data_IF_569339031886
#
_entry.id   IF_569339031886
#
_cell.length_a   1.000
_cell.length_b   1.000
_cell.length_c   1.000
_cell.angle_alpha   90.00
_cell.angle_beta   90.00
_cell.angle_gamma   90.00
#
_symmetry.space_group_name_H-M   'P 1'
#
loop_
_entity.id
_entity.type
_entity.pdbx_description
1 polymer ?
#
# COMPACT_ATOMS: atom_id res chain seq x y z
N UNK A 1 -4.79 -18.69 -13.54
CA UNK A 1 -5.78 -17.64 -12.56
C UNK A 1 -6.87 -18.25 -12.03
N UNK A 2 -6.94 -18.17 -10.96
CA UNK A 2 -8.22 -18.22 -10.10
C UNK A 2 -9.23 -17.08 -10.90
N UNK A 3 -10.31 -17.95 -11.17
CA UNK A 3 -11.26 -17.06 -11.88
C UNK A 3 -11.63 -15.88 -10.36
N UNK A 4 -12.24 -14.72 -10.98
CA UNK A 4 -12.64 -13.97 -9.76
C UNK A 4 -14.16 -14.44 -9.09
N UNK A 5 -14.61 -14.49 -7.93
CA UNK A 5 -16.07 -14.40 -6.99
C UNK A 5 -16.95 -13.76 -8.21
N UNK A 6 -17.81 -14.44 -8.34
CA UNK A 6 -18.85 -14.33 -9.59
C UNK A 6 -19.41 -13.06 -9.15
N UNK A 7 -19.88 -11.71 -9.65
CA UNK A 7 -20.54 -10.63 -9.17
C UNK A 7 -20.07 -9.61 -8.25
N UNK A 8 -18.20 -10.12 -7.72
CA UNK A 8 -17.93 -8.91 -7.13
C UNK A 8 -16.54 -7.95 -7.87
N UNK A 9 -16.47 -7.02 -7.26
CA UNK A 9 -15.37 -6.29 -7.77
C UNK A 9 -14.40 -5.89 -7.48
N UNK A 10 -12.62 -6.16 -7.72
CA UNK A 10 -11.82 -5.65 -6.78
C UNK A 10 -11.29 -4.59 -7.07
N UNK A 11 -11.53 -3.19 -7.45
CA UNK A 11 -11.37 -2.13 -7.10
C UNK A 11 -10.66 -1.58 -5.73
N UNK A 12 -9.74 -0.24 -5.77
CA UNK A 12 -9.07 0.18 -5.04
C UNK A 12 -10.02 0.43 -4.14
N UNK A 13 -10.05 -0.52 -2.79
CA UNK A 13 -10.35 0.16 -1.27
C UNK A 13 -9.75 0.72 -0.07
N UNK A 14 -10.00 0.74 0.55
CA UNK A 14 -9.42 1.09 2.01
C UNK A 14 -8.20 2.05 2.01
N UNK A 15 -7.25 2.31 2.91
CA UNK A 15 -6.18 3.75 2.59
C UNK A 15 -4.99 3.21 1.93
N UNK A 16 -4.59 1.81 1.87
CA UNK A 16 -3.51 1.48 0.76
C UNK A 16 -4.49 1.07 -0.87
N UNK A 17 -5.81 1.47 -0.88
CA UNK A 17 -6.43 1.21 -2.31
C UNK A 17 -6.53 -0.08 -2.71
N UNK A 18 -5.92 -0.92 -2.49
CA UNK A 18 -6.15 -2.53 -2.30
C UNK A 18 -7.19 -2.55 -3.21
N UNK A 19 -6.36 -3.61 -4.41
CA UNK A 19 -6.95 -3.72 -5.86
C UNK A 19 -6.46 -5.46 -5.68
N UNK A 20 -7.52 -5.82 -6.85
CA UNK A 20 -7.14 -7.45 -7.40
C UNK A 20 -7.54 -8.10 -6.38
N UNK A 21 -8.24 -9.35 -7.12
CA UNK A 21 -8.62 -10.31 -6.02
C UNK A 21 -7.18 -11.04 -5.23
N UNK A 22 -6.67 -11.03 -6.04
CA UNK A 22 -5.30 -12.25 -5.16
C UNK A 22 -5.17 -11.30 -3.98
N UNK A 23 -4.85 -9.92 -4.14
CA UNK A 23 -4.53 -8.89 -2.66
C UNK A 23 -5.91 -9.08 -1.90
N UNK A 24 -6.81 -9.29 -2.23
CA UNK A 24 -8.22 -9.54 -0.81
C UNK A 24 -8.13 -10.94 -0.70
N UNK A 25 -7.45 -11.79 -1.37
CA UNK A 25 -7.72 -13.38 -0.70
C UNK A 25 -6.50 -13.11 0.17
N UNK A 26 -4.86 -12.45 -0.27
CA UNK A 26 -3.87 -12.79 0.89
C UNK A 26 -4.31 -11.81 2.04
N UNK A 27 -4.82 -11.10 2.07
CA UNK A 27 -5.05 -10.11 3.09
C UNK A 27 -5.83 -11.01 4.00
N UNK A 28 -7.02 -11.68 3.49
CA UNK A 28 -8.25 -12.05 4.10
C UNK A 28 -7.60 -13.76 4.70
N UNK A 29 -6.52 -14.48 4.11
CA UNK A 29 -6.32 -15.52 4.74
C UNK A 29 -4.93 -15.36 5.78
N UNK A 30 -4.56 -13.87 5.28
CA UNK A 30 -3.40 -13.20 6.97
C UNK A 30 -4.04 -12.76 8.27
N UNK A 31 -5.14 -11.87 7.69
CA UNK A 31 -6.15 -11.42 8.85
C UNK A 31 -6.80 -12.23 9.61
N UNK A 32 -7.75 -13.30 8.89
CA UNK A 32 -8.70 -13.80 9.46
C UNK A 32 -8.41 -15.28 9.31
N UNK A 33 -7.37 -16.03 8.29
CA UNK A 33 -7.58 -17.19 8.18
C UNK A 33 -8.14 -18.11 7.04
N UNK A 34 -9.02 -17.18 6.41
CA UNK A 34 -10.59 -17.50 5.53
C UNK A 34 -10.57 -16.34 4.42
N UNK A 35 -11.30 -16.74 3.41
CA UNK A 35 -11.82 -16.11 2.22
C UNK A 35 -12.70 -14.53 2.53
N UNK A 36 -13.21 -14.11 3.42
CA UNK A 36 -14.04 -13.44 4.36
C UNK A 36 -14.39 -12.63 2.95
N UNK A 37 -12.88 -11.47 3.17
CA UNK A 37 -12.51 -10.50 2.10
C UNK A 37 -12.51 -10.55 0.59
N UNK A 38 -12.39 -11.83 -0.12
CA UNK A 38 -13.01 -12.18 -1.38
C UNK A 38 -14.50 -12.26 -1.25
N UNK A 39 -15.08 -12.68 -0.61
CA UNK A 39 -16.22 -12.78 -0.46
C UNK A 39 -17.95 -11.62 -0.14
N UNK A 40 -16.73 -10.31 -0.02
CA UNK A 40 -17.00 -8.89 0.58
C UNK A 40 -16.50 -8.02 0.70
N UNK A 41 -15.63 -7.72 -0.44
CA UNK A 41 -14.54 -6.62 -0.56
C UNK A 41 -14.99 -5.16 -0.10
N UNK A 42 -16.70 -4.83 -0.21
CA UNK A 42 -16.91 -3.94 0.15
C UNK A 42 -16.65 -3.60 1.45
N UNK A 43 -16.55 -4.54 2.45
CA UNK A 43 -15.97 -4.61 4.01
C UNK A 43 -14.57 -3.70 4.09
N UNK A 44 -13.25 -3.58 3.14
CA UNK A 44 -12.41 -2.98 3.07
C UNK A 44 -12.77 -1.45 2.90
N UNK A 45 -14.04 -0.80 2.26
CA UNK A 45 -14.22 0.16 2.17
C UNK A 45 -15.14 0.86 3.53
N UNK A 46 -16.34 0.19 4.13
CA UNK A 46 -17.42 0.50 4.87
C UNK A 46 -16.61 -0.17 6.41
N UNK A 47 -15.80 -0.85 6.45
CA UNK A 47 -15.56 -1.34 8.40
C UNK A 47 -13.90 -0.14 8.11
N UNK A 48 -13.84 0.36 9.11
CA UNK A 48 -12.71 1.18 9.53
C UNK A 48 -11.66 0.15 9.91
N UNK A 49 -11.65 -0.46 11.06
CA UNK A 49 -11.26 -1.36 11.43
C UNK A 49 -10.04 -2.18 10.43
N UNK A 50 -11.21 -2.50 9.31
CA UNK A 50 -10.89 -3.43 8.72
C UNK A 50 -10.11 -2.90 7.16
N UNK A 51 -10.38 -1.69 6.87
CA UNK A 51 -9.34 -0.81 6.73
C UNK A 51 -7.91 -0.26 6.77
N UNK A 52 -8.07 -0.04 8.46
CA UNK A 52 -6.52 -0.10 8.74
C UNK A 52 -5.66 -1.50 8.46
N UNK A 53 -6.53 -2.71 9.29
CA UNK A 53 -5.49 -3.82 9.29
C UNK A 53 -5.26 -4.07 7.91
N UNK A 54 -5.87 -4.06 7.08
CA UNK A 54 -5.20 -4.32 5.38
C UNK A 54 -3.82 -3.37 5.15
N UNK A 55 -4.49 -2.25 5.33
CA UNK A 55 -3.25 -1.37 5.16
C UNK A 55 -1.74 -1.76 5.53
N UNK A 56 -2.17 -1.99 7.16
CA UNK A 56 -0.93 -2.42 8.21
C UNK A 56 -0.62 -3.63 7.11
N UNK A 57 -1.47 -4.80 7.01
CA UNK A 57 -0.99 -6.09 6.48
C UNK A 57 -0.08 -5.97 5.74
N UNK A 58 -0.58 -4.93 4.16
CA UNK A 58 -0.08 -4.42 3.17
C UNK A 58 1.63 -4.04 3.05
N UNK A 59 1.49 -3.14 4.23
CA UNK A 59 2.84 -2.39 4.71
C UNK A 59 3.57 -3.23 5.10
N UNK A 60 3.47 -4.24 5.84
CA UNK A 60 4.27 -5.16 6.60
C UNK A 60 4.99 -6.26 5.67
N UNK A 61 3.89 -7.04 4.67
CA UNK A 61 4.22 -7.84 4.28
C UNK A 61 4.71 -7.59 2.45
N UNK A 62 4.50 -6.44 1.94
CA UNK A 62 5.07 -6.06 0.85
C UNK A 62 6.11 -4.83 1.23
N UNK A 63 6.03 -3.47 1.75
CA UNK A 63 7.04 -2.81 1.81
C UNK A 63 8.19 -2.73 2.63
N UNK A 64 7.93 -2.67 4.17
CA UNK A 64 8.68 -2.63 5.13
C UNK A 64 9.61 -4.09 5.22
N UNK A 65 9.49 -5.04 3.97
CA UNK A 65 10.84 -6.13 3.91
C UNK A 65 11.60 -5.43 3.57
N UNK A 66 11.51 -4.45 2.65
CA UNK A 66 12.76 -3.90 1.94
C UNK A 66 13.82 -3.38 2.15
N UNK A 67 15.33 -3.76 2.42
CA UNK A 67 15.83 -3.11 2.96
C UNK A 67 16.49 -1.40 3.20
N UNK A 68 15.67 -0.86 1.78
CA UNK A 68 16.27 0.18 1.51
C UNK A 68 14.97 1.41 2.23
N UNK A 69 13.66 0.64 2.15
CA UNK A 69 12.54 1.36 3.15
C UNK A 69 13.16 1.73 4.80
N UNK A 70 13.67 -0.08 5.48
CA UNK A 70 14.53 0.36 5.94
C UNK A 70 15.52 1.16 6.90
N UNK A 71 16.19 1.29 5.77
CA UNK A 71 17.28 2.72 5.84
C UNK A 71 16.81 3.72 5.67
N UNK A 72 15.05 4.08 5.67
CA UNK A 72 14.28 5.52 6.20
C UNK A 72 14.07 6.00 4.20
N UNK A 73 14.37 5.11 3.27
CA UNK A 73 14.63 5.45 1.34
C UNK A 73 13.01 5.83 1.20
N UNK A 74 12.49 6.80 1.68
CA UNK A 74 11.12 6.95 1.54
C UNK A 74 10.59 6.42 -0.35
N UNK A 75 11.64 6.78 -1.04
CA UNK A 75 11.26 6.64 -2.44
C UNK A 75 11.01 5.06 -2.88
N UNK A 76 12.27 4.16 -2.18
CA UNK A 76 11.72 2.66 -2.11
C UNK A 76 10.36 2.17 -1.97
N UNK A 77 9.37 3.03 -0.76
CA UNK A 77 8.53 2.60 -0.21
C UNK A 77 7.64 2.71 -1.43
N UNK A 78 7.78 3.89 -2.08
CA UNK A 78 6.55 4.24 -3.14
C UNK A 78 7.08 3.05 -4.30
N UNK A 79 8.22 2.85 -4.25
CA UNK A 79 8.26 1.80 -5.94
C UNK A 79 7.91 0.20 -5.32
N UNK A 80 7.90 -0.02 -4.18
CA UNK A 80 7.20 -1.34 -3.63
C UNK A 80 5.24 -1.33 -3.84
N UNK A 81 5.44 -0.36 -4.00
CA UNK A 81 3.37 0.38 -3.68
C UNK A 81 3.24 0.38 -5.38
N UNK A 82 4.07 1.48 -6.14
CA UNK A 82 3.14 1.40 -7.42
C UNK A 82 4.62 1.82 -8.47
N UNK A 83 5.39 0.99 -8.52
CA UNK A 83 7.14 1.72 -8.59
C UNK A 83 7.09 1.83 -10.72
N UNK A 84 5.74 0.43 -11.04
CA UNK A 84 5.63 0.59 -12.34
C UNK A 84 5.17 1.82 -12.80
N UNK A 85 4.28 2.66 -12.55
CA UNK A 85 3.50 3.58 -12.97
C UNK A 85 4.51 5.05 -12.40
N UNK A 86 4.84 4.77 -10.90
CA UNK A 86 5.01 6.03 -10.51
C UNK A 86 6.36 6.30 -10.34
N UNK A 87 7.19 5.56 -10.66
CA UNK A 87 9.17 5.50 -10.52
C UNK A 87 8.99 5.42 -11.77
N UNK A 88 8.90 4.44 -12.38
CA UNK A 88 9.18 3.61 -14.38
C UNK A 88 8.18 4.60 -15.27
N UNK A 89 7.39 4.98 -15.00
CA UNK A 89 6.41 5.07 -15.77
C UNK A 89 5.79 6.68 -16.02
N UNK A 90 4.46 6.98 -16.02
CA UNK A 90 4.50 8.33 -16.90
C UNK A 90 3.62 9.34 -15.39
N UNK A 91 3.85 8.43 -14.22
CA UNK A 91 2.66 9.46 -13.45
C UNK A 91 3.96 9.49 -12.31
N UNK A 92 5.01 9.93 -12.39
CA UNK A 92 6.43 10.75 -11.78
C UNK A 92 5.56 11.67 -11.03
N UNK A 93 4.80 12.10 -11.11
CA UNK A 93 4.15 13.50 -10.29
C UNK A 93 3.40 13.21 -9.19
N UNK A 94 2.95 11.90 -9.26
CA UNK A 94 2.00 11.59 -7.92
C UNK A 94 3.47 11.27 -6.72
N UNK A 95 4.56 10.23 -7.31
CA UNK A 95 5.58 10.09 -6.61
C UNK A 95 6.19 11.05 -5.81
N UNK A 96 6.74 12.17 -6.49
CA UNK A 96 6.70 13.48 -5.75
C UNK A 96 5.73 14.66 -4.62
N UNK A 97 4.45 14.15 -5.41
CA UNK A 97 3.87 14.56 -4.13
C UNK A 97 3.69 13.94 -2.77
N UNK A 98 3.70 12.14 -2.74
CA UNK A 98 3.92 11.81 -2.31
C UNK A 98 5.01 11.94 -1.05
N UNK A 99 6.16 12.27 -1.94
CA UNK A 99 7.26 12.40 -1.04
C UNK A 99 7.01 14.14 -0.46
N UNK A 100 6.29 14.94 -1.09
CA UNK A 100 6.08 16.27 -0.57
C UNK A 100 5.19 16.23 0.66
N UNK A 101 4.17 14.98 0.99
CA UNK A 101 3.55 14.72 2.09
C UNK A 101 3.90 14.63 3.20
N UNK A 102 4.95 13.37 2.34
CA UNK A 102 6.12 12.32 3.63
C UNK A 102 6.88 13.95 4.29
N UNK A 103 7.67 14.77 3.97
CA UNK A 103 8.26 15.84 4.63
C UNK A 103 7.40 16.73 5.23
N UNK A 104 6.25 16.92 5.22
CA UNK A 104 5.33 17.29 6.28
C UNK A 104 5.16 16.97 7.31
N UNK A 105 4.79 15.54 7.08
CA UNK A 105 5.16 14.53 8.05
C UNK A 105 5.56 13.95 9.22
N UNK A 106 6.96 13.74 8.58
CA UNK A 106 7.97 13.30 9.37
C UNK A 106 8.42 14.28 10.79
N UNK A 107 8.35 15.15 10.72
CA UNK A 107 9.22 16.09 11.94
C UNK A 107 8.18 15.93 13.00
N UNK A 108 6.39 15.82 12.99
CA UNK A 108 5.29 15.51 13.54
C UNK A 108 5.83 14.22 14.16
N UNK A 109 6.19 13.45 13.88
CA UNK A 109 6.45 12.38 14.52
C UNK A 109 7.88 11.36 14.77
N UNK A 110 8.90 12.41 14.03
CA UNK A 110 10.45 11.84 14.31
C UNK A 110 11.13 13.15 14.23
N UNK A 111 10.78 14.17 15.06
CA UNK A 111 11.42 15.23 15.62
C UNK A 111 12.83 15.06 15.58
N UNK A 112 13.54 16.22 14.50
CA UNK A 112 14.75 16.32 13.65
C UNK A 112 15.28 15.13 13.14
N UNK A 113 14.38 14.16 12.40
CA UNK A 113 15.00 13.46 11.32
C UNK A 113 15.22 14.46 9.87
N UNK A 114 15.59 13.59 9.00
CA UNK A 114 15.64 14.21 7.56
C UNK A 114 14.61 12.90 6.51
N UNK A 115 14.17 13.56 6.16
CA UNK A 115 13.37 12.82 4.68
C UNK A 115 14.60 12.61 3.81
N UNK A 116 14.40 11.25 3.38
CA UNK A 116 15.34 11.00 2.04
C UNK A 116 14.38 9.62 1.19
N UNK A 117 14.46 10.73 -0.44
CA UNK A 117 13.49 10.90 -1.22
C UNK A 117 14.27 9.79 -2.41
N UNK A 118 15.56 8.96 -2.11
CA UNK A 118 16.02 8.03 -2.52
C UNK A 118 15.12 7.01 -3.10
N UNK A 119 15.02 6.12 -4.05
CA UNK A 119 14.63 4.70 -4.35
C UNK A 119 13.61 4.59 -5.07
N UNK A 120 13.17 5.69 -6.15
CA UNK A 120 12.22 5.54 -7.08
C UNK A 120 12.39 6.19 -8.40
N UNK A 121 12.61 7.46 -8.61
CA UNK A 121 12.65 7.90 -9.53
C UNK A 121 14.20 8.79 -9.92
N UNK A 122 14.88 8.93 -8.60
CA UNK A 122 16.25 9.28 -8.48
C UNK A 122 17.49 8.59 -8.95
#
# INVERSE_FOLDING_TARGET
MLEDEPGKTYWGRGYIQLTWEYNYEAASKALYGDDRLVKNPGEVASNEDIAWAVSFWFWKANVATDPAVKKGEFGASINKINGALECKGAAQDKAKKRYEMYKAILPIFAPGEKPIETGCYN
#
